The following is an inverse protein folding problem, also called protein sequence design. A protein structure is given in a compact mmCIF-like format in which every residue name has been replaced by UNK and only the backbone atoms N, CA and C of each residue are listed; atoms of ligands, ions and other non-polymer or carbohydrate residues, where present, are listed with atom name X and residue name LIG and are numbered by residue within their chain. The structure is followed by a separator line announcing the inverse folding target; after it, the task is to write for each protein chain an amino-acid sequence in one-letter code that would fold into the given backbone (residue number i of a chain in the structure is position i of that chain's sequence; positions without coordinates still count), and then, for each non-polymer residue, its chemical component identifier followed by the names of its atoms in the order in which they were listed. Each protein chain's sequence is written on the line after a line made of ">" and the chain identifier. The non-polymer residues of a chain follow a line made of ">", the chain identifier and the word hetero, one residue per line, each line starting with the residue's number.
data_IF_288737983162
#
_entry.id   IF_288737983162
#
_cell.length_a   1.000
_cell.length_b   1.000
_cell.length_c   1.000
_cell.angle_alpha   90.00
_cell.angle_beta   90.00
_cell.angle_gamma   90.00
#
_symmetry.space_group_name_H-M   'P 1'
#
loop_
_entity.id
_entity.type
_entity.pdbx_description
1 polymer ?
#
# COMPACT_ATOMS: atom_id res chain seq x y z
N UNK A 1 -19.74 -10.94 -25.37
CA UNK A 1 -18.78 -9.66 -25.37
C UNK A 1 -17.08 -9.74 -25.46
N UNK A 2 -16.27 -9.18 -26.26
CA UNK A 2 -15.40 -8.84 -26.76
C UNK A 2 -14.12 -8.41 -25.29
N UNK A 3 -13.89 -8.93 -24.87
CA UNK A 3 -13.50 -9.13 -23.20
C UNK A 3 -12.33 -7.73 -23.51
N UNK A 4 -12.35 -6.65 -22.97
CA UNK A 4 -11.31 -5.45 -23.15
C UNK A 4 -10.14 -5.93 -21.96
N UNK A 5 -8.77 -6.15 -22.26
CA UNK A 5 -8.09 -6.76 -21.70
C UNK A 5 -7.17 -5.71 -20.90
N UNK A 6 -7.36 -4.23 -21.56
CA UNK A 6 -6.35 -3.15 -21.27
C UNK A 6 -7.46 -2.65 -19.76
N UNK A 7 -8.73 -2.52 -19.63
CA UNK A 7 -9.36 -2.14 -18.99
C UNK A 7 -9.44 -3.21 -17.39
N UNK A 8 -9.47 -4.31 -18.07
CA UNK A 8 -9.48 -5.32 -16.52
C UNK A 8 -7.85 -5.19 -15.83
N UNK A 9 -6.81 -4.92 -17.10
CA UNK A 9 -5.42 -5.10 -16.52
C UNK A 9 -5.61 -3.67 -15.47
N UNK A 10 -6.56 -2.08 -15.72
CA UNK A 10 -6.48 -1.06 -15.21
C UNK A 10 -7.13 -1.41 -13.91
N UNK A 11 -8.12 -2.30 -13.78
CA UNK A 11 -9.12 -2.07 -12.80
C UNK A 11 -8.26 -2.97 -11.50
N UNK A 12 -7.61 -4.47 -12.23
CA UNK A 12 -6.55 -5.04 -11.13
C UNK A 12 -5.91 -4.51 -10.71
N UNK A 13 -4.96 -3.61 -11.69
CA UNK A 13 -3.88 -2.81 -10.97
C UNK A 13 -3.96 -2.05 -10.17
N UNK A 14 -5.41 -1.06 -10.19
CA UNK A 14 -5.94 -0.08 -9.18
C UNK A 14 -6.65 -0.77 -7.57
N UNK A 15 -7.46 -2.22 -8.26
CA UNK A 15 -7.38 -2.98 -7.03
C UNK A 15 -6.26 -3.57 -5.90
N UNK A 16 -5.39 -3.51 -6.53
CA UNK A 16 -3.76 -4.04 -5.93
C UNK A 16 -3.65 -3.02 -5.10
N UNK A 17 -3.00 -1.79 -6.17
CA UNK A 17 -2.99 -0.67 -5.39
C UNK A 17 -3.88 -0.12 -3.97
N UNK A 18 -5.04 -0.18 -3.87
CA UNK A 18 -5.83 0.33 -2.92
C UNK A 18 -5.83 -0.59 -1.95
N UNK A 19 -5.73 -1.92 -2.47
CA UNK A 19 -5.77 -2.74 -0.89
C UNK A 19 -4.35 -2.70 -0.08
N UNK A 20 -3.10 -2.39 -1.78
CA UNK A 20 -1.83 -2.07 -0.29
C UNK A 20 -1.66 -1.35 0.15
N UNK A 21 -2.32 -0.29 -0.19
CA UNK A 21 -2.20 1.28 0.04
C UNK A 21 -2.63 1.16 2.07
N UNK A 22 -4.26 0.48 1.43
CA UNK A 22 -4.45 0.12 3.28
C UNK A 22 -3.82 -0.30 4.11
N UNK A 23 -3.53 -1.39 4.04
CA UNK A 23 -2.77 -2.15 4.60
C UNK A 23 -1.42 -1.54 4.58
N UNK A 24 -0.99 -0.77 4.29
CA UNK A 24 0.38 0.03 4.68
C UNK A 24 0.56 1.31 5.16
N UNK A 25 -0.48 1.78 5.15
CA UNK A 25 -1.22 2.97 5.86
C UNK A 25 -1.59 2.34 7.20
N UNK A 26 -2.31 1.02 7.47
CA UNK A 26 -2.39 1.21 8.33
C UNK A 26 -1.32 0.73 10.09
N UNK A 27 -0.50 -0.04 9.10
CA UNK A 27 1.12 -0.60 9.83
C UNK A 27 1.91 0.89 10.03
N UNK A 28 1.79 2.02 9.06
CA UNK A 28 2.42 2.71 9.91
C UNK A 28 2.04 3.74 10.91
N UNK A 29 0.54 3.68 10.83
CA UNK A 29 -0.10 4.53 11.57
C UNK A 29 -0.01 3.58 12.96
N UNK A 30 0.25 2.23 13.13
CA UNK A 30 0.57 1.68 14.38
C UNK A 30 1.79 1.46 14.55
N UNK A 31 2.65 1.70 13.85
CA UNK A 31 3.92 1.91 13.98
C UNK A 31 4.58 3.44 14.61
N UNK A 32 3.65 4.53 13.54
CA UNK A 32 4.05 5.99 14.10
C UNK A 32 3.23 6.24 15.44
N UNK A 33 2.29 5.43 15.93
CA UNK A 33 1.37 5.67 17.68
C UNK A 33 2.59 4.71 18.46
N UNK A 34 3.20 3.72 18.25
CA UNK A 34 4.21 2.96 18.92
C UNK A 34 4.78 3.95 18.98
N UNK A 35 5.62 4.82 18.25
CA UNK A 35 6.97 5.52 18.28
C UNK A 35 6.58 6.77 19.39
N UNK A 36 5.16 7.41 18.90
CA UNK A 36 5.45 8.68 19.40
C UNK A 36 5.04 8.03 21.38
N UNK A 37 4.12 7.19 21.49
CA UNK A 37 4.16 6.57 22.71
C UNK A 37 5.38 6.76 23.53
N UNK A 38 6.50 5.76 23.09
CA UNK A 38 7.71 5.46 23.30
C UNK A 38 8.47 6.68 23.37
N UNK A 39 8.58 7.57 22.39
CA UNK A 39 9.49 9.05 22.71
C UNK A 39 8.60 10.11 23.70
N UNK A 40 7.64 9.99 23.76
CA UNK A 40 6.75 10.99 24.07
C UNK A 40 6.35 12.41 23.38
N UNK A 41 6.37 11.81 22.02
CA UNK A 41 6.49 12.75 20.72
C UNK A 41 4.75 13.14 20.63
N UNK A 42 4.97 14.09 19.94
CA UNK A 42 4.19 14.64 18.67
C UNK A 42 3.21 13.76 17.90
N UNK A 43 2.30 13.37 18.10
CA UNK A 43 1.60 12.50 16.90
C UNK A 43 1.69 12.25 15.33
N UNK A 44 1.55 13.62 15.05
CA UNK A 44 1.40 14.21 14.10
C UNK A 44 2.73 14.38 13.02
N UNK A 45 4.13 14.87 13.94
CA UNK A 45 5.06 14.64 13.76
C UNK A 45 5.40 13.23 13.48
N UNK A 46 5.35 12.25 14.11
CA UNK A 46 5.84 11.43 13.79
C UNK A 46 5.09 10.60 12.87
N UNK A 47 3.99 10.84 12.71
CA UNK A 47 3.34 10.16 11.15
C UNK A 47 4.21 11.30 10.10
N UNK A 48 4.19 11.99 9.93
CA UNK A 48 5.08 12.53 8.74
C UNK A 48 6.04 12.62 8.74
N UNK A 49 7.15 12.03 9.71
CA UNK A 49 8.59 11.79 9.79
C UNK A 49 8.91 10.40 9.73
N UNK A 50 8.50 9.33 9.99
CA UNK A 50 8.66 7.73 10.46
C UNK A 50 6.74 7.12 9.59
N UNK A 51 5.32 7.42 9.76
CA UNK A 51 4.37 6.51 9.44
C UNK A 51 4.65 7.09 7.76
N UNK A 52 4.60 8.29 7.24
CA UNK A 52 3.84 8.37 5.94
C UNK A 52 5.42 8.03 4.75
N UNK A 53 6.45 7.92 5.17
CA UNK A 53 7.45 7.49 4.51
C UNK A 53 7.21 5.75 4.36
N UNK A 54 7.08 4.93 5.74
CA UNK A 54 6.51 3.87 5.90
C UNK A 54 5.95 3.18 5.06
N UNK A 55 4.80 4.11 5.00
CA UNK A 55 3.84 3.38 4.24
C UNK A 55 3.63 3.37 3.01
N UNK A 56 4.73 4.22 2.43
CA UNK A 56 5.07 4.44 0.71
C UNK A 56 6.14 3.19 0.67
N UNK A 57 7.06 3.27 1.76
CA UNK A 57 7.92 1.88 1.68
C UNK A 57 7.85 0.27 1.45
N UNK A 58 6.29 0.54 2.05
CA UNK A 58 4.97 -0.88 2.73
C UNK A 58 4.65 -0.79 1.09
N UNK A 59 3.96 0.21 1.08
CA UNK A 59 3.13 0.06 -0.47
C UNK A 59 4.08 -0.36 -1.93
N UNK A 60 5.12 0.67 -1.60
CA UNK A 60 6.32 0.47 -3.47
C UNK A 60 6.84 -1.81 -2.80
N UNK A 61 7.05 -2.29 -2.28
CA UNK A 61 7.76 -3.36 -1.13
C UNK A 61 6.66 -4.68 -2.07
N UNK A 62 5.04 -4.22 -1.31
CA UNK A 62 4.42 -5.18 -1.42
C UNK A 62 3.17 -5.26 -2.42
N UNK A 63 3.34 -3.66 -3.75
CA UNK A 63 2.72 -3.99 -4.82
C UNK A 63 4.09 -4.45 -5.89
N UNK A 64 5.20 -4.36 -5.87
CA UNK A 64 6.39 -5.17 -6.51
C UNK A 64 5.79 -6.58 -6.18
N UNK A 65 5.78 -7.42 -4.95
CA UNK A 65 5.96 -8.62 -4.41
C UNK A 65 4.55 -8.95 -5.03
N UNK A 66 3.60 -8.38 -4.96
CA UNK A 66 1.77 -9.11 -5.42
C UNK A 66 1.79 -8.89 -6.82
N UNK A 67 2.89 -8.05 -7.21
CA UNK A 67 2.56 -8.00 -9.10
C UNK A 67 1.88 -9.26 -9.90
N UNK A 68 2.88 -10.08 -9.76
CA UNK A 68 2.25 -11.55 -10.41
C UNK A 68 1.28 -11.88 -10.45
N UNK A 69 0.12 -11.54 -9.78
CA UNK A 69 -0.84 -12.00 -9.20
C UNK A 69 -1.85 -11.05 -10.10
N UNK A 70 -1.57 -9.83 -10.41
CA UNK A 70 -2.05 -8.75 -11.72
C UNK A 70 -1.98 -9.44 -12.66
N UNK A 71 -0.24 -9.86 -13.41
CA UNK A 71 -0.52 -10.73 -14.55
C UNK A 71 -1.15 -11.63 -14.59
N UNK A 72 -0.81 -12.59 -14.06
CA UNK A 72 -2.07 -13.84 -14.15
C UNK A 72 -3.28 -13.76 -14.65
N UNK A 73 -4.14 -12.61 -13.90
CA UNK A 73 -5.30 -12.47 -13.91
C UNK A 73 -5.65 -11.90 -15.56
N UNK A 74 -4.52 -11.58 -16.21
CA UNK A 74 -4.55 -10.78 -17.51
C UNK A 74 -4.50 -11.44 -18.48
N UNK A 75 -3.37 -12.60 -18.29
CA UNK A 75 -3.44 -13.61 -18.95
C UNK A 75 -3.99 -14.65 -19.93
N UNK A 76 -4.74 -15.36 -18.16
CA UNK A 76 -5.55 -16.65 -18.22
C UNK A 76 -7.01 -15.58 -18.49
#
# INVERSE_FOLDING_TARGET
>A
MKRNKYFYFLFMSFALLSMVLGVSIFFAIIISALFSVLFKADSAWVYYVVGGPLAVLFATFWTIKRWAFVKAFVTE
#
